data_IF_236372861585
#
_entry.id   IF_236372861585
#
_cell.length_a   1.000
_cell.length_b   1.000
_cell.length_c   1.000
_cell.angle_alpha   90.00
_cell.angle_beta   90.00
_cell.angle_gamma   90.00
#
_symmetry.space_group_name_H-M   'P 1'
#
loop_
_entity.id
_entity.type
_entity.pdbx_description
1 polymer ?
#
# COMPACT_ATOMS: atom_id res chain seq x y z
N UNK A 1 11.12 -22.11 -52.08
CA UNK A 1 11.00 -22.14 -50.61
C UNK A 1 11.29 -21.08 -49.35
N UNK A 2 10.63 -20.39 -48.58
CA UNK A 2 11.32 -19.14 -48.25
C UNK A 2 11.19 -19.59 -47.08
N UNK A 3 12.62 -20.21 -45.95
CA UNK A 3 12.60 -20.31 -44.91
C UNK A 3 12.51 -18.92 -43.99
N UNK A 4 11.43 -19.50 -42.97
CA UNK A 4 11.45 -18.62 -41.94
C UNK A 4 12.18 -18.70 -40.68
N UNK A 5 13.39 -18.13 -40.82
CA UNK A 5 14.20 -17.95 -39.54
C UNK A 5 13.24 -17.70 -38.40
N UNK A 6 13.00 -19.19 -37.33
CA UNK A 6 12.10 -19.21 -36.38
C UNK A 6 13.42 -18.95 -35.40
N UNK A 7 13.43 -18.08 -34.78
CA UNK A 7 13.78 -17.78 -33.16
C UNK A 7 14.34 -19.21 -32.79
N UNK A 8 14.97 -19.59 -32.28
CA UNK A 8 15.64 -20.65 -31.35
C UNK A 8 14.14 -20.86 -30.30
N UNK A 9 14.10 -21.79 -30.40
CA UNK A 9 12.86 -22.24 -29.54
C UNK A 9 12.97 -21.67 -28.00
N UNK A 10 12.04 -20.58 -27.71
CA UNK A 10 12.88 -19.68 -26.44
C UNK A 10 12.59 -21.13 -25.20
N UNK A 11 13.53 -21.17 -24.89
CA UNK A 11 14.22 -22.25 -23.73
C UNK A 11 13.08 -22.41 -22.63
N UNK A 12 12.20 -23.15 -22.48
CA UNK A 12 10.74 -23.06 -21.12
C UNK A 12 11.89 -22.99 -20.33
N UNK A 13 11.68 -21.81 -19.29
CA UNK A 13 12.66 -21.19 -18.26
C UNK A 13 12.62 -22.47 -17.46
N UNK A 14 13.80 -23.37 -17.08
CA UNK A 14 13.65 -23.88 -16.16
C UNK A 14 13.73 -23.21 -14.91
N UNK A 15 13.04 -23.94 -13.65
CA UNK A 15 12.77 -23.62 -12.66
C UNK A 15 12.73 -22.16 -11.94
N UNK A 16 12.13 -21.27 -12.34
CA UNK A 16 11.97 -19.78 -12.15
C UNK A 16 10.61 -20.08 -11.16
N UNK A 17 10.75 -19.33 -10.14
CA UNK A 17 9.26 -18.89 -9.50
C UNK A 17 8.08 -18.21 -10.93
N UNK A 18 6.77 -18.54 -10.68
CA UNK A 18 5.62 -18.44 -11.54
C UNK A 18 5.64 -16.59 -11.79
N UNK A 19 6.17 -16.01 -12.43
CA UNK A 19 6.62 -14.70 -12.99
C UNK A 19 5.79 -14.33 -14.29
N UNK A 20 4.93 -13.25 -14.03
CA UNK A 20 4.31 -12.66 -15.11
C UNK A 20 4.92 -12.51 -16.34
N UNK A 21 4.35 -13.27 -17.61
CA UNK A 21 5.03 -13.04 -18.79
C UNK A 21 5.37 -11.72 -19.11
N UNK A 22 4.22 -10.75 -18.98
CA UNK A 22 4.25 -9.17 -19.09
C UNK A 22 5.18 -8.31 -18.23
N UNK A 23 5.33 -8.80 -17.52
CA UNK A 23 5.91 -7.55 -15.92
C UNK A 23 7.14 -8.32 -15.65
N UNK A 24 7.73 -9.61 -15.75
CA UNK A 24 8.46 -10.11 -14.74
C UNK A 24 8.53 -10.04 -13.27
N UNK A 25 7.81 -9.67 -12.93
CA UNK A 25 6.95 -9.70 -11.92
C UNK A 25 6.07 -10.65 -11.22
N UNK A 26 6.48 -11.40 -9.86
CA UNK A 26 5.38 -12.42 -9.08
C UNK A 26 3.92 -12.01 -9.64
N UNK A 27 3.14 -13.39 -9.51
CA UNK A 27 1.66 -13.01 -9.91
C UNK A 27 0.96 -12.91 -8.37
N UNK A 28 0.55 -11.68 -8.76
CA UNK A 28 -0.01 -11.00 -7.60
C UNK A 28 -1.60 -12.23 -6.76
N UNK A 29 -1.82 -12.86 -5.86
CA UNK A 29 -3.04 -13.28 -5.48
C UNK A 29 -4.03 -12.64 -5.16
N UNK A 30 -5.22 -13.06 -5.06
CA UNK A 30 -6.54 -11.62 -4.89
C UNK A 30 -6.38 -11.44 -3.23
N UNK A 31 -5.46 -12.34 -2.47
CA UNK A 31 -5.70 -11.74 -1.10
C UNK A 31 -5.03 -9.87 -1.11
N UNK A 32 -3.80 -9.93 -1.82
CA UNK A 32 -3.08 -8.53 -2.27
C UNK A 32 -3.76 -7.72 -2.91
N UNK A 33 -4.63 -8.30 -4.00
CA UNK A 33 -5.71 -7.09 -4.05
C UNK A 33 -6.93 -6.61 -3.34
N UNK A 34 -7.53 -7.41 -2.40
CA UNK A 34 -8.50 -7.33 -1.64
C UNK A 34 -8.03 -5.93 -0.71
N UNK A 35 -6.22 -6.57 -0.06
CA UNK A 35 -5.04 -5.82 0.71
C UNK A 35 -5.58 -4.33 -0.02
N UNK A 36 -5.29 -3.97 -1.29
CA UNK A 36 -4.85 -2.88 -1.85
C UNK A 36 -6.30 -1.68 -1.79
N UNK A 37 -7.47 -2.82 -2.48
CA UNK A 37 -8.86 -2.49 -2.35
C UNK A 37 -8.95 -1.94 -0.78
N UNK A 38 -8.81 -2.52 0.69
CA UNK A 38 -8.71 -2.04 1.72
C UNK A 38 -7.85 -1.18 1.85
N UNK A 39 -7.03 -0.74 1.45
CA UNK A 39 -5.91 0.23 1.97
C UNK A 39 -6.55 1.27 1.51
N UNK A 40 -7.14 1.81 -0.20
CA UNK A 40 -7.53 2.48 -0.62
C UNK A 40 -9.04 3.15 -0.01
N UNK A 41 -9.51 2.26 0.41
CA UNK A 41 -10.73 2.27 0.86
C UNK A 41 -10.45 3.27 2.64
N UNK A 42 -9.61 2.50 3.08
CA UNK A 42 -9.41 2.84 3.96
C UNK A 42 -9.04 4.17 4.24
N UNK A 43 -7.87 4.87 3.35
CA UNK A 43 -7.91 6.08 3.28
C UNK A 43 -9.09 7.01 3.30
N UNK A 44 -9.48 6.83 2.04
CA UNK A 44 -11.04 7.50 1.64
C UNK A 44 -12.00 7.55 2.97
N UNK A 45 -11.99 6.86 4.04
CA UNK A 45 -12.90 6.62 4.93
C UNK A 45 -12.51 7.25 6.31
N UNK A 46 -11.03 7.15 6.26
CA UNK A 46 -10.35 8.11 7.08
C UNK A 46 -10.88 9.49 6.98
N UNK A 47 -10.30 9.95 5.48
CA UNK A 47 -10.97 11.26 4.98
C UNK A 47 -12.19 11.43 5.14
N UNK A 48 -13.17 10.63 5.16
CA UNK A 48 -14.39 10.68 5.71
C UNK A 48 -14.55 10.84 6.96
N UNK A 49 -14.16 10.44 7.82
CA UNK A 49 -14.24 10.66 9.79
C UNK A 49 -13.90 12.17 10.17
N UNK A 50 -12.62 12.21 9.30
CA UNK A 50 -11.95 14.36 9.77
C UNK A 50 -13.29 15.01 9.07
N UNK A 51 -13.57 14.61 7.50
CA UNK A 51 -14.93 15.57 7.40
C UNK A 51 -15.41 15.46 7.99
N UNK A 52 -15.89 14.38 8.60
CA UNK A 52 -17.60 14.69 9.44
C UNK A 52 -17.21 15.63 10.51
N UNK A 53 -16.10 15.43 11.05
CA UNK A 53 -15.66 16.15 12.29
C UNK A 53 -15.26 17.75 12.21
N UNK A 54 -15.07 17.60 11.12
CA UNK A 54 -14.72 19.05 10.08
C UNK A 54 -16.04 20.00 10.12
N UNK A 55 -16.86 19.09 9.46
CA UNK A 55 -18.68 19.72 9.34
C UNK A 55 -19.13 20.23 10.77
N UNK A 56 -19.22 18.99 11.51
CA UNK A 56 -19.98 19.38 13.17
C UNK A 56 -19.35 20.22 13.43
N UNK A 57 -17.64 20.90 13.55
CA UNK A 57 -16.44 21.66 13.96
C UNK A 57 -16.69 23.05 13.49
N UNK A 58 -17.51 23.60 12.05
CA UNK A 58 -18.34 24.42 11.57
C UNK A 58 -19.10 25.34 12.27
N UNK A 59 -19.94 24.45 13.15
CA UNK A 59 -21.37 25.27 13.55
C UNK A 59 -20.92 25.54 15.32
N UNK A 60 -21.01 26.38 15.86
CA UNK A 60 -20.54 26.61 17.58
C UNK A 60 -21.50 25.33 18.35
N UNK A 61 -22.99 25.33 17.90
CA UNK A 61 -23.81 24.13 18.72
C UNK A 61 -23.59 22.64 18.79
N UNK A 62 -22.24 22.32 17.87
CA UNK A 62 -21.70 20.97 17.38
C UNK A 62 -20.40 20.97 17.38
N UNK A 63 -19.89 22.21 18.45
CA UNK A 63 -18.26 22.09 18.10
C UNK A 63 -17.88 21.11 19.30
N UNK A 64 -18.40 21.07 20.55
CA UNK A 64 -18.06 20.28 21.64
C UNK A 64 -18.10 18.97 21.50
N UNK A 65 -19.04 18.65 20.30
CA UNK A 65 -19.62 17.04 20.21
C UNK A 65 -18.72 16.67 18.88
N UNK A 66 -17.92 17.47 18.42
CA UNK A 66 -17.18 17.41 16.92
C UNK A 66 -16.45 16.44 16.95
N UNK A 67 -15.52 16.38 18.14
CA UNK A 67 -14.29 15.06 18.50
C UNK A 67 -14.67 14.92 20.26
N UNK A 68 -14.15 13.76 20.43
CA UNK A 68 -14.34 13.12 21.65
C UNK A 68 -13.28 13.68 22.76
N UNK A 69 -12.49 14.08 22.15
CA UNK A 69 -10.93 14.65 22.91
C UNK A 69 -11.19 16.31 23.87
N UNK A 70 -12.38 17.07 22.61
CA UNK A 70 -12.66 18.56 22.77
C UNK A 70 -13.78 18.24 23.67
N UNK A 71 -14.74 17.06 23.65
CA UNK A 71 -15.93 17.05 24.39
C UNK A 71 -15.28 16.97 26.07
N UNK A 72 -13.57 16.16 26.25
CA UNK A 72 -13.77 15.73 27.43
C UNK A 72 -13.13 16.53 28.17
N UNK A 73 -12.56 18.08 27.59
CA UNK A 73 -11.66 18.97 28.09
C UNK A 73 -12.67 20.44 27.86
N UNK A 74 -13.35 20.70 27.22
CA UNK A 74 -14.48 21.38 27.06
C UNK A 74 -14.14 22.78 26.80
N UNK A 75 -12.45 23.05 25.66
CA UNK A 75 -11.71 24.07 25.60
C UNK A 75 -12.92 25.27 25.09
N UNK A 76 -12.73 26.45 25.50
CA UNK A 76 -12.97 27.70 24.46
C UNK A 76 -12.86 27.95 23.44
N UNK A 77 -14.22 27.90 22.98
CA UNK A 77 -13.97 27.67 20.75
C UNK A 77 -12.98 29.14 20.75
N UNK A 78 -11.73 29.28 19.55
CA UNK A 78 -10.47 29.82 19.51
C UNK A 78 -10.02 30.24 20.71
N UNK A 79 -9.51 29.84 21.60
CA UNK A 79 -8.65 29.20 22.36
C UNK A 79 -7.40 28.74 21.73
N UNK A 80 -6.40 28.94 22.52
CA UNK A 80 -4.97 28.83 22.04
C UNK A 80 -5.23 26.91 21.79
N UNK A 81 -5.57 26.23 22.77
CA UNK A 81 -6.01 24.92 23.36
C UNK A 81 -7.26 24.40 22.60
N UNK A 82 -7.90 24.99 21.89
CA UNK A 82 -8.97 24.63 20.88
C UNK A 82 -8.05 24.22 19.73
N UNK A 83 -7.52 25.14 19.46
CA UNK A 83 -5.92 25.68 18.07
C UNK A 83 -5.43 24.21 17.99
N UNK A 84 -4.76 23.92 19.08
CA UNK A 84 -3.96 22.81 19.76
C UNK A 84 -4.59 21.29 19.32
N UNK A 85 -5.59 21.50 19.40
CA UNK A 85 -6.55 20.30 19.23
C UNK A 85 -6.63 20.08 18.15
N UNK A 86 -7.20 21.16 17.27
CA UNK A 86 -7.16 20.89 16.00
C UNK A 86 -6.01 20.23 14.58
N UNK A 87 -4.55 20.54 15.19
CA UNK A 87 -3.62 19.94 15.02
C UNK A 87 -3.22 18.87 14.92
N UNK A 88 -3.53 18.64 16.19
CA UNK A 88 -3.22 16.87 17.03
C UNK A 88 -4.46 15.89 15.87
N UNK A 89 -5.81 16.54 15.62
CA UNK A 89 -6.16 16.04 14.84
C UNK A 89 -6.35 15.60 13.58
N UNK A 90 -5.13 17.12 13.19
CA UNK A 90 -5.19 16.68 11.14
C UNK A 90 -4.03 15.96 11.61
N UNK A 91 -2.99 15.63 12.76
CA UNK A 91 -2.15 15.29 12.78
C UNK A 91 -2.54 13.49 13.07
N UNK A 92 -2.86 13.23 13.43
CA UNK A 92 -3.78 11.86 13.75
C UNK A 92 -4.33 11.04 12.33
N UNK A 93 -4.79 12.09 11.56
CA UNK A 93 -5.30 11.60 10.36
C UNK A 93 -4.43 11.64 9.22
N UNK A 94 -3.36 12.63 8.91
CA UNK A 94 -2.67 12.50 8.42
C UNK A 94 -1.72 11.06 8.70
N UNK A 95 -1.62 11.09 9.89
CA UNK A 95 -0.68 9.22 10.52
C UNK A 95 -1.48 8.27 10.19
N UNK A 96 -2.88 7.85 10.44
CA UNK A 96 -3.88 7.12 10.30
C UNK A 96 -3.64 6.74 8.53
N UNK A 97 -4.12 8.05 8.00
CA UNK A 97 -4.38 7.81 6.19
C UNK A 97 -2.78 7.36 5.89
N UNK A 98 -2.10 8.13 6.10
CA UNK A 98 -0.60 7.82 5.58
C UNK A 98 -0.40 6.41 6.00
N UNK A 99 -0.47 5.87 6.89
CA UNK A 99 0.06 4.39 7.56
C UNK A 99 -0.43 3.25 6.75
N UNK A 100 -2.50 3.64 6.48
CA UNK A 100 -2.37 2.22 5.46
C UNK A 100 -2.28 2.27 4.13
N UNK A 101 -2.17 3.73 3.27
CA UNK A 101 -1.52 4.12 2.30
C UNK A 101 0.12 3.47 1.80
N UNK A 102 0.82 3.82 3.02
CA UNK A 102 2.14 3.28 2.80
C UNK A 102 2.36 1.62 3.13
N UNK A 103 1.41 1.06 3.97
CA UNK A 103 1.40 -0.33 3.97
C UNK A 103 0.25 -0.91 2.77
N UNK A 104 -0.36 -0.57 2.19
CA UNK A 104 -0.93 -1.00 0.93
C UNK A 104 -0.42 -0.66 -0.41
N UNK A 105 0.28 0.53 -0.59
CA UNK A 105 1.68 0.79 -1.07
C UNK A 105 2.64 -0.30 -1.45
N UNK A 106 3.16 -0.77 -0.42
CA UNK A 106 4.33 -1.64 0.22
C UNK A 106 3.94 -3.03 -0.04
N UNK A 107 2.72 -3.42 0.24
CA UNK A 107 2.32 -4.56 0.21
C UNK A 107 2.07 -4.87 -1.23
N UNK A 108 1.82 -4.50 -2.28
CA UNK A 108 1.52 -4.07 -3.94
C UNK A 108 2.77 -4.25 -4.50
N UNK A 109 4.07 -4.18 -3.33
CA UNK A 109 5.84 -4.14 -4.37
C UNK A 109 6.10 -5.06 -3.42
N UNK A 110 5.54 -6.17 -2.41
CA UNK A 110 6.21 -7.49 -2.12
C UNK A 110 6.88 -6.73 -0.65
N UNK A 111 6.93 -5.84 -0.29
CA UNK A 111 7.75 -5.75 1.17
C UNK A 111 7.50 -6.44 2.48
N UNK A 112 8.40 -7.21 2.74
CA UNK A 112 7.74 -8.10 3.22
C UNK A 112 7.81 -7.69 5.23
N UNK A 113 8.30 -6.63 5.53
CA UNK A 113 8.01 -5.57 6.56
C UNK A 113 7.09 -5.78 7.10
N UNK A 114 5.89 -5.19 5.61
CA UNK A 114 4.30 -4.75 6.08
C UNK A 114 3.62 -5.44 6.96
N UNK A 115 4.01 -6.87 7.01
CA UNK A 115 3.57 -7.78 7.94
C UNK A 115 3.21 -6.93 9.16
N UNK A 116 4.65 -6.36 9.98
CA UNK A 116 4.78 -5.62 11.20
C UNK A 116 4.42 -4.37 11.04
N UNK A 117 4.14 -3.39 10.14
CA UNK A 117 3.83 -2.08 9.67
C UNK A 117 2.53 -2.37 9.62
N UNK A 118 1.49 -3.31 9.00
CA UNK A 118 0.15 -3.09 9.51
C UNK A 118 -0.27 -2.96 10.86
N UNK A 119 -0.05 -3.63 11.59
CA UNK A 119 0.29 -3.37 13.02
C UNK A 119 0.23 -1.88 13.83
N UNK A 120 1.31 -1.46 13.20
CA UNK A 120 1.26 0.08 13.07
C UNK A 120 0.11 1.10 12.62
N UNK A 121 -0.34 0.71 11.36
CA UNK A 121 -1.19 1.12 10.97
C UNK A 121 -2.38 0.86 11.62
N UNK A 122 -3.34 -0.25 12.17
CA UNK A 122 -3.85 -0.33 13.10
C UNK A 122 -3.53 0.36 14.94
N UNK A 123 -2.88 0.58 15.31
CA UNK A 123 -2.59 1.51 16.67
C UNK A 123 -2.74 2.80 16.24
N UNK A 124 -2.02 3.43 14.76
CA UNK A 124 -2.71 4.74 14.70
C UNK A 124 -3.92 4.72 14.23
N UNK A 125 -4.77 4.01 13.60
CA UNK A 125 -6.32 4.03 13.47
C UNK A 125 -7.38 3.78 14.80
N UNK A 126 -7.12 2.84 15.76
CA UNK A 126 -7.37 3.10 17.11
C UNK A 126 -7.02 4.93 17.94
N UNK A 127 -6.10 4.82 17.14
CA UNK A 127 -5.76 6.25 17.88
C UNK A 127 -6.80 7.48 17.38
N UNK A 128 -7.65 7.13 16.08
CA UNK A 128 -8.70 8.18 15.88
C UNK A 128 -9.85 7.67 16.57
N UNK A 129 -10.01 7.04 17.70
CA UNK A 129 -11.18 6.68 18.43
C UNK A 129 -11.51 8.02 19.15
N UNK A 130 -10.50 8.80 19.35
CA UNK A 130 -10.26 9.75 20.32
C UNK A 130 -11.04 11.33 19.21
N UNK A 131 -10.79 11.22 18.39
CA UNK A 131 -11.84 11.85 17.87
C UNK A 131 -13.16 11.42 17.64
N UNK A 132 -13.83 10.25 16.83
CA UNK A 132 -14.97 9.71 17.10
C UNK A 132 -15.13 8.52 16.77
N UNK A 133 -16.32 7.98 17.55
CA UNK A 133 -17.01 6.20 17.45
C UNK A 133 -16.50 6.08 15.54
N UNK A 134 -16.89 6.97 14.60
CA UNK A 134 -17.09 6.22 13.35
C UNK A 134 -15.74 6.21 13.15
N UNK A 135 -14.37 6.13 13.59
CA UNK A 135 -13.00 5.66 13.26
C UNK A 135 -13.10 4.03 13.91
N UNK A 136 -14.37 3.34 14.45
CA UNK A 136 -14.05 1.77 14.30
C UNK A 136 -14.28 1.51 12.50
N UNK A 137 -14.66 2.32 12.25
CA UNK A 137 -14.76 1.51 10.65
C UNK A 137 -13.25 1.42 9.68
N UNK A 138 -12.62 2.56 9.70
CA UNK A 138 -11.31 2.55 9.37
C UNK A 138 -10.38 1.86 10.44
N UNK A 139 -10.76 1.37 11.64
CA UNK A 139 -10.02 0.42 12.81
C UNK A 139 -10.06 -0.88 11.32
N UNK A 140 -11.78 -1.19 11.65
CA UNK A 140 -11.97 -2.98 10.71
C UNK A 140 -11.40 -2.82 9.64
N UNK A 141 -11.06 -1.76 8.81
CA UNK A 141 -10.52 -1.59 7.42
C UNK A 141 -9.14 -2.27 7.71
N UNK A 142 -8.37 -1.92 9.09
CA UNK A 142 -6.71 -1.59 8.75
C UNK A 142 -6.94 -2.78 9.48
N UNK A 143 -7.40 -3.82 10.77
CA UNK A 143 -7.54 -5.15 11.05
C UNK A 143 -7.79 -5.85 10.02
N UNK A 144 -8.55 -5.55 8.86
CA UNK A 144 -8.72 -6.41 7.49
C UNK A 144 -7.54 -6.51 6.46
N UNK A 145 -6.77 -5.60 7.10
CA UNK A 145 -5.54 -5.08 5.91
C UNK A 145 -4.52 -6.02 6.49
N UNK A 146 -4.01 -6.10 7.74
CA UNK A 146 -3.51 -7.60 8.81
C UNK A 146 -3.65 -8.73 8.25
N UNK A 147 -5.13 -8.86 8.28
CA UNK A 147 -5.36 -10.57 8.39
C UNK A 147 -5.03 -10.48 6.75
N UNK A 148 -5.25 -9.90 5.38
CA UNK A 148 -5.14 -10.03 4.27
C UNK A 148 -3.63 -10.47 4.04
N UNK A 149 -2.90 -9.43 4.43
CA UNK A 149 -1.44 -9.57 4.61
C UNK A 149 -0.69 -10.64 5.32
N UNK A 150 -1.15 -11.05 6.68
CA UNK A 150 -0.98 -12.27 7.23
C UNK A 150 -0.95 -13.57 6.54
N UNK A 151 -2.12 -13.70 5.55
CA UNK A 151 -2.57 -14.79 4.97
C UNK A 151 -1.07 -15.27 4.46
N UNK A 152 -1.12 -17.05 4.44
CA UNK A 152 -0.09 -17.30 3.94
C UNK A 152 -0.05 -17.45 2.26
N UNK A 153 -0.91 -17.17 1.22
CA UNK A 153 -0.80 -17.02 0.05
C UNK A 153 0.13 -15.71 -0.02
N UNK A 154 0.07 -14.40 0.70
CA UNK A 154 0.79 -13.57 0.97
C UNK A 154 1.56 -13.37 1.30
N UNK A 155 2.01 -14.06 1.99
CA UNK A 155 3.45 -14.51 2.88
C UNK A 155 4.03 -14.62 1.46
N UNK A 156 3.98 -15.90 0.96
CA UNK A 156 4.37 -16.38 -0.18
C UNK A 156 4.86 -16.03 -1.26
N UNK A 157 4.10 -14.82 -1.69
CA UNK A 157 4.22 -13.87 -2.10
C UNK A 157 5.28 -13.00 -2.32
N UNK A 158 5.29 -12.48 -0.89
CA UNK A 158 6.53 -11.39 -0.70
C UNK A 158 7.96 -12.21 -0.74
N UNK A 159 7.93 -13.98 -0.39
CA UNK A 159 8.67 -14.58 -0.48
C UNK A 159 9.47 -14.93 -2.03
N UNK A 160 8.60 -14.88 -2.62
CA UNK A 160 8.74 -14.78 -4.34
C UNK A 160 9.43 -13.26 -4.85
N UNK A 161 8.92 -12.17 -4.12
CA UNK A 161 9.37 -10.71 -4.31
C UNK A 161 10.87 -10.91 -3.87
N UNK A 162 11.37 -11.50 -2.71
CA UNK A 162 12.52 -11.82 -2.18
C UNK A 162 13.29 -12.46 -3.29
N UNK A 163 13.31 -13.61 -3.32
CA UNK A 163 14.04 -14.32 -4.48
C UNK A 163 14.16 -13.31 -5.93
N UNK A 164 12.83 -12.64 -6.14
CA UNK A 164 12.97 -11.97 -7.59
C UNK A 164 14.19 -10.62 -6.96
N UNK A 165 14.10 -10.12 -6.21
CA UNK A 165 14.95 -8.76 -5.81
C UNK A 165 16.96 -9.71 -5.54
N UNK A 166 16.75 -10.68 -4.95
CA UNK A 166 17.87 -11.55 -4.87
C UNK A 166 18.65 -11.83 -6.19
N UNK A 167 17.79 -12.43 -7.47
CA UNK A 167 18.35 -12.80 -8.44
C UNK A 167 18.98 -11.02 -9.43
N UNK A 168 20.40 -10.72 -8.98
CA UNK A 168 21.23 -10.12 -9.77
C UNK A 168 20.77 -9.75 -11.22
N UNK A 169 20.24 -9.05 -12.53
CA UNK A 169 20.89 -9.37 -13.65
C UNK A 169 21.76 -9.57 -14.00
N UNK A 170 21.88 -10.69 -14.57
CA UNK A 170 23.47 -11.01 -15.39
C UNK A 170 23.81 -9.31 -16.19
N UNK A 171 25.20 -8.46 -15.82
CA UNK A 171 25.11 -7.82 -16.06
C UNK A 171 25.67 -7.92 -17.95
N UNK A 172 24.98 -6.97 -18.31
CA UNK A 172 25.12 -7.06 -19.86
C UNK A 172 26.77 -7.30 -20.64
N UNK A 173 27.45 -8.83 -20.98
CA UNK A 173 28.59 -8.64 -21.31
C UNK A 173 28.26 -8.55 -23.16
N UNK A 174 28.98 -7.34 -22.79
CA UNK A 174 29.17 -6.70 -24.46
C UNK A 174 30.18 -7.59 -25.15
N UNK A 175 29.53 -8.54 -26.33
CA UNK A 175 30.22 -8.97 -27.32
C UNK A 175 31.81 -8.60 -27.59
N UNK A 176 32.68 -9.35 -27.47
CA UNK A 176 34.01 -8.99 -28.21
C UNK A 176 33.96 -8.40 -29.57
N UNK A 177 33.15 -9.29 -30.00
CA UNK A 177 33.09 -8.97 -31.61
C UNK A 177 31.67 -8.45 -31.72
N UNK A 178 31.03 -7.23 -32.39
CA UNK A 178 29.68 -7.14 -32.55
C UNK A 178 30.09 -6.92 -34.31
N UNK A 179 29.78 -8.12 -35.05
CA UNK A 179 29.54 -7.98 -36.77
C UNK A 179 28.32 -6.83 -37.22
N UNK A 180 29.06 -5.90 -37.40
CA UNK A 180 28.14 -5.17 -38.25
C UNK A 180 28.28 -5.06 -39.66
N UNK A 181 27.03 -6.17 -40.73
CA UNK A 181 27.42 -5.76 -42.03
C UNK A 181 25.67 -6.98 -42.51
N UNK A 182 25.58 -7.16 -43.91
CA UNK A 182 24.75 -7.99 -43.90
C UNK A 182 24.61 -8.71 -43.22
N UNK A 183 23.11 -9.61 -42.77
CA UNK A 183 23.09 -10.73 -42.44
C UNK A 183 23.33 -11.51 -43.75
N UNK A 184 24.13 -12.63 -42.93
CA UNK A 184 24.69 -13.94 -44.21
C UNK A 184 23.65 -14.34 -45.81
N UNK A 185 22.32 -14.27 -44.62
CA UNK A 185 20.49 -14.28 -45.53
C UNK A 185 20.71 -13.32 -46.93
N UNK A 186 21.39 -12.15 -46.65
CA UNK A 186 21.35 -11.28 -47.54
C UNK A 186 22.67 -10.42 -47.90
N UNK A 187 23.50 -11.55 -47.63
CA UNK A 187 24.64 -11.50 -48.84
C UNK A 187 24.61 -12.57 -50.54
#
# INVERSE_FOLDING_TARGET
>A
MKEILTFPPIEQRPDGPPLSPRTGEPRRPATMVIAVVLAIVGVAVVGWVYGWHWFRAAFPETYPGSAHLTRWVEPEPGAWVSLTFEVVYAALVVLAAGAIGIIGYNAWHGRRWVSLGALAAVALNAALLLVSWHALIPLGVALGLVLMVWLPATRRYFDLWDVVRARRPEPYRRPERVFYGRLPRYQ
#
